data_IF_884835637604
#
_entry.id   IF_884835637604
#
_cell.length_a   1.000
_cell.length_b   1.000
_cell.length_c   1.000
_cell.angle_alpha   90.00
_cell.angle_beta   90.00
_cell.angle_gamma   90.00
#
_symmetry.space_group_name_H-M   'P 1'
#
loop_
_entity.id
_entity.type
_entity.pdbx_description
1 polymer ?
#
# COMPACT_ATOMS: atom_id res chain seq x y z
N UNK A 1 17.50 -31.48 14.27
CA UNK A 1 17.29 -30.04 14.29
C UNK A 1 16.36 -30.06 15.54
N UNK A 2 16.85 -29.88 16.49
CA UNK A 2 16.64 -29.32 17.62
C UNK A 2 16.39 -27.97 18.40
N UNK A 3 15.68 -27.07 18.30
CA UNK A 3 16.16 -25.68 18.86
C UNK A 3 15.97 -24.56 17.58
N UNK A 4 15.15 -25.11 16.39
CA UNK A 4 14.80 -24.40 15.73
C UNK A 4 13.86 -23.67 15.81
N UNK A 5 14.18 -22.10 16.10
CA UNK A 5 13.02 -21.25 16.55
C UNK A 5 12.43 -20.67 15.00
N UNK A 6 11.00 -20.00 15.21
CA UNK A 6 9.87 -20.18 14.03
C UNK A 6 11.18 -18.45 13.31
N UNK A 7 11.08 -18.99 11.54
CA UNK A 7 12.08 -18.16 10.78
C UNK A 7 11.04 -17.03 10.11
N UNK A 8 11.59 -15.64 10.49
CA UNK A 8 10.69 -14.48 9.50
C UNK A 8 11.44 -14.00 8.52
N UNK A 9 11.51 -14.11 6.72
CA UNK A 9 12.27 -13.77 5.94
C UNK A 9 11.75 -12.22 5.96
N UNK A 10 12.93 -11.22 5.90
CA UNK A 10 12.69 -9.61 5.78
C UNK A 10 13.14 -9.84 4.31
N UNK A 11 12.49 -10.04 2.95
CA UNK A 11 13.81 -10.00 1.62
C UNK A 11 13.29 -8.43 0.98
N UNK A 12 13.88 -8.03 -0.05
CA UNK A 12 13.93 -6.76 -0.77
C UNK A 12 12.99 -6.75 -1.53
N UNK A 13 11.47 -7.30 -1.14
CA UNK A 13 10.35 -7.03 -1.72
C UNK A 13 9.85 -5.35 -1.77
N UNK A 14 9.69 -4.66 -2.84
CA UNK A 14 9.47 -3.54 -2.75
C UNK A 14 8.12 -3.89 -2.43
N UNK A 15 7.92 -2.94 -1.07
CA UNK A 15 6.72 -2.82 -0.58
C UNK A 15 5.49 -2.61 -1.94
N UNK A 16 4.56 -4.27 -1.97
CA UNK A 16 3.72 -3.56 -3.22
C UNK A 16 2.72 -2.18 -2.93
N UNK A 17 2.88 -1.63 -3.88
CA UNK A 17 2.08 -0.37 -3.86
C UNK A 17 0.11 -0.78 -4.75
N UNK A 18 -0.63 -0.93 -3.60
CA UNK A 18 -1.96 -0.91 -4.03
C UNK A 18 -1.78 1.05 -3.96
N UNK A 19 -3.25 1.26 -4.88
CA UNK A 19 -2.54 3.02 -4.77
C UNK A 19 -3.84 2.95 -3.63
N UNK A 20 -3.88 2.46 -2.84
CA UNK A 20 -4.60 2.44 -1.18
C UNK A 20 -3.76 2.52 -0.10
N UNK A 21 -1.77 1.82 -0.45
CA UNK A 21 -1.09 1.71 0.45
C UNK A 21 -0.80 3.51 0.81
N UNK A 22 -0.69 3.60 1.88
CA UNK A 22 0.48 4.63 2.97
C UNK A 22 1.43 4.45 4.31
N UNK A 23 1.98 4.97 4.03
CA UNK A 23 3.28 4.59 5.58
C UNK A 23 2.15 4.07 6.63
N UNK A 24 0.90 4.36 7.21
CA UNK A 24 0.41 3.88 8.34
C UNK A 24 -0.61 2.73 7.86
N UNK A 25 -0.89 2.21 6.64
CA UNK A 25 -1.59 0.79 5.91
C UNK A 25 -0.22 -0.07 5.95
N UNK A 26 0.98 0.11 5.71
CA UNK A 26 1.97 -0.56 5.38
C UNK A 26 2.78 -0.88 5.95
N UNK A 27 2.82 -0.02 7.56
CA UNK A 27 3.55 -0.48 8.63
C UNK A 27 3.55 -1.28 9.54
N UNK A 28 1.52 -2.00 9.21
CA UNK A 28 1.20 -2.99 10.17
C UNK A 28 0.85 -2.82 11.51
N UNK A 29 1.78 -1.82 12.25
CA UNK A 29 2.65 -1.62 13.90
C UNK A 29 0.65 -0.69 14.43
N UNK A 30 -0.22 -1.46 13.62
CA UNK A 30 -1.47 -1.39 14.03
C UNK A 30 -1.96 0.71 14.67
N UNK A 31 -0.98 1.76 14.39
CA UNK A 31 -1.07 3.24 14.43
C UNK A 31 -2.75 3.18 13.58
N UNK A 32 -2.40 2.99 12.73
CA UNK A 32 -3.93 3.27 12.01
C UNK A 32 -5.03 2.75 12.62
N UNK A 33 -4.76 1.19 13.25
CA UNK A 33 -5.67 0.53 13.86
C UNK A 33 -6.26 1.19 15.04
N UNK A 34 -5.09 1.65 16.16
CA UNK A 34 -5.31 2.19 17.35
C UNK A 34 -6.02 3.79 17.18
N UNK A 35 -5.55 4.64 15.96
CA UNK A 35 -6.12 5.95 15.84
C UNK A 35 -7.75 5.54 15.72
N UNK A 36 -8.19 4.65 14.53
CA UNK A 36 -9.43 4.29 14.50
C UNK A 36 -10.37 4.04 15.99
N UNK A 37 -9.73 2.73 16.67
CA UNK A 37 -10.07 2.89 18.37
C UNK A 37 -10.74 4.02 18.79
N UNK A 38 -9.47 4.96 19.14
CA UNK A 38 -9.50 6.18 19.66
C UNK A 38 -10.61 7.18 19.43
N UNK A 39 -10.72 7.70 17.86
CA UNK A 39 -11.59 7.90 16.99
C UNK A 39 -13.09 7.60 17.07
N UNK A 40 -13.33 6.21 17.17
CA UNK A 40 -14.85 5.50 17.68
C UNK A 40 -14.84 5.85 18.94
N UNK A 41 -13.68 5.76 20.01
CA UNK A 41 -14.30 5.82 21.54
C UNK A 41 -14.31 7.53 21.87
N UNK A 42 -13.52 8.13 21.92
CA UNK A 42 -13.48 9.79 21.94
C UNK A 42 -14.30 10.80 21.01
N UNK A 43 -14.50 10.07 19.81
CA UNK A 43 -14.56 11.46 18.76
C UNK A 43 -16.09 11.76 18.66
N UNK A 44 -16.11 12.96 18.60
CA UNK A 44 -17.69 13.80 18.46
C UNK A 44 -17.97 14.32 17.05
N UNK A 45 -18.62 14.47 16.71
CA UNK A 45 -20.00 13.24 16.65
C UNK A 45 -19.40 11.96 16.50
N UNK A 46 -20.29 11.12 17.05
CA UNK A 46 -19.71 9.57 17.12
C UNK A 46 -20.18 8.55 16.33
N UNK A 47 -19.58 8.18 15.25
CA UNK A 47 -19.73 7.81 13.88
C UNK A 47 -20.10 6.27 13.78
N UNK A 48 -19.48 5.95 14.23
CA UNK A 48 -19.89 4.16 14.56
C UNK A 48 -18.35 3.51 15.49
N UNK A 49 -18.20 2.26 14.62
CA UNK A 49 -17.17 1.21 14.97
C UNK A 49 -15.45 1.99 14.30
N UNK A 50 -14.44 1.27 14.32
CA UNK A 50 -13.51 1.63 13.70
C UNK A 50 -13.14 2.08 12.51
N UNK A 51 -14.09 0.54 11.71
CA UNK A 51 -14.48 0.35 10.39
C UNK A 51 -15.17 1.87 9.65
N UNK A 52 -15.80 2.54 10.84
CA UNK A 52 -16.49 3.98 10.31
C UNK A 52 -15.38 5.43 10.01
N UNK A 53 -14.04 4.60 10.93
CA UNK A 53 -12.81 5.44 10.58
C UNK A 53 -11.61 5.44 9.41
N UNK A 54 -12.04 4.14 8.73
CA UNK A 54 -11.16 3.07 8.15
C UNK A 54 -11.49 3.76 6.51
N UNK A 55 -10.42 4.37 5.10
CA UNK A 55 -10.22 4.42 3.50
C UNK A 55 -10.98 3.17 3.13
N UNK A 56 -10.54 1.96 4.07
CA UNK A 56 -10.60 0.81 3.51
C UNK A 56 -11.68 0.20 2.91
N UNK A 57 -13.16 0.42 4.21
CA UNK A 57 -14.28 0.54 4.42
C UNK A 57 -15.68 0.84 3.86
N UNK A 58 -15.95 0.44 3.05
CA UNK A 58 -16.85 1.11 2.06
C UNK A 58 -18.32 1.37 3.11
N UNK A 59 -19.41 2.41 3.06
CA UNK A 59 -20.71 2.03 3.57
C UNK A 59 -21.53 1.42 2.68
N UNK A 60 -22.36 0.89 3.39
CA UNK A 60 -23.12 -0.44 2.43
C UNK A 60 -24.79 -0.02 3.25
N UNK A 61 -25.73 -0.23 2.75
CA UNK A 61 -27.46 -0.46 3.01
C UNK A 61 -27.62 -1.36 2.13
N UNK A 62 -28.24 -2.57 2.82
CA UNK A 62 -28.98 -3.87 2.27
C UNK A 62 -30.68 -3.51 3.03
N UNK A 63 -31.32 -3.81 2.41
CA UNK A 63 -32.91 -3.72 3.08
C UNK A 63 -33.64 -5.48 2.44
N UNK A 64 -33.98 -6.09 3.25
CA UNK A 64 -34.40 -7.43 3.14
C UNK A 64 -35.75 -7.77 4.30
N UNK A 65 -36.26 -9.01 3.61
CA UNK A 65 -37.41 -9.71 4.58
C UNK A 65 -36.41 -10.47 5.40
N UNK A 66 -36.63 -10.35 7.15
CA UNK A 66 -35.99 -11.38 7.65
C UNK A 66 -37.44 -12.34 8.35
N UNK A 67 -36.80 -13.47 8.46
CA UNK A 67 -37.94 -14.29 9.39
C UNK A 67 -37.38 -14.64 10.70
N UNK A 68 -38.25 -14.21 11.60
CA UNK A 68 -37.96 -13.89 13.48
C UNK A 68 -38.38 -15.48 13.48
N UNK A 69 -37.47 -16.67 14.26
CA UNK A 69 -38.30 -17.88 14.97
C UNK A 69 -38.78 -17.53 15.94
N UNK A 70 -39.61 -16.74 16.52
CA UNK A 70 -40.35 -16.54 17.58
C UNK A 70 -42.02 -16.50 17.23
N UNK A 71 -42.33 -17.86 17.90
CA UNK A 71 -43.68 -18.11 18.19
C UNK A 71 -44.33 -17.76 16.21
N UNK A 72 -45.61 -17.90 16.32
CA UNK A 72 -45.74 -17.38 14.85
C UNK A 72 -44.89 -16.65 13.89
N UNK A 73 -44.32 -17.49 12.48
CA UNK A 73 -43.59 -16.72 11.88
C UNK A 73 -43.57 -15.52 11.18
N UNK A 74 -43.42 -14.37 11.58
CA UNK A 74 -44.03 -13.49 10.39
C UNK A 74 -42.72 -12.63 10.22
N UNK A 75 -42.16 -12.48 8.32
CA UNK A 75 -41.67 -11.79 7.77
C UNK A 75 -41.74 -10.16 7.64
N UNK A 76 -40.36 -9.70 8.67
CA UNK A 76 -40.18 -8.56 8.42
C UNK A 76 -39.64 -7.93 7.83
N UNK A 77 -39.46 -6.74 6.97
CA UNK A 77 -38.53 -6.05 6.84
C UNK A 77 -37.59 -5.49 7.45
N UNK A 78 -36.30 -5.38 7.10
CA UNK A 78 -35.11 -5.11 7.99
C UNK A 78 -34.36 -4.31 7.33
N UNK A 79 -33.56 -2.95 7.42
CA UNK A 79 -32.85 -1.92 6.79
C UNK A 79 -31.03 -2.35 7.43
N UNK A 80 -30.51 -3.32 7.13
CA UNK A 80 -28.74 -3.05 7.65
C UNK A 80 -28.45 -2.01 6.92
N UNK A 81 -27.59 -1.28 7.66
CA UNK A 81 -26.46 -0.19 7.19
C UNK A 81 -25.46 -0.81 8.50
N UNK A 82 -24.40 -0.53 7.55
CA UNK A 82 -23.37 -0.59 7.82
C UNK A 82 -22.43 0.97 7.46
N UNK A 83 -22.02 1.80 8.25
CA UNK A 83 -21.26 3.00 8.12
C UNK A 83 -19.77 2.56 8.05
N UNK A 84 -18.73 3.26 7.01
CA UNK A 84 -17.42 2.75 6.42
C UNK A 84 -17.03 3.89 6.33
N UNK A 85 -15.56 4.62 6.40
CA UNK A 85 -15.27 5.82 6.33
C UNK A 85 -14.48 5.91 4.97
N UNK A 86 -14.30 5.29 3.75
CA UNK A 86 -14.19 5.53 2.55
C UNK A 86 -14.96 6.72 2.23
N UNK A 87 -14.21 7.49 1.05
CA UNK A 87 -14.73 8.79 0.28
C UNK A 87 -15.43 7.70 -0.40
N UNK A 88 -16.62 8.29 -1.29
CA UNK A 88 -17.54 7.24 -2.09
C UNK A 88 -16.73 7.91 -3.34
N UNK A 89 -16.53 9.01 -3.99
CA UNK A 89 -16.06 10.08 -4.98
C UNK A 89 -14.92 9.05 -5.30
N UNK A 90 -13.59 9.05 -4.36
CA UNK A 90 -12.36 8.43 -4.90
C UNK A 90 -11.92 7.35 -3.91
N UNK A 91 -13.10 6.25 -3.93
CA UNK A 91 -13.60 5.04 -3.38
C UNK A 91 -11.90 4.74 -2.33
N UNK A 92 -11.90 5.78 -1.74
CA UNK A 92 -10.15 5.68 -0.80
C UNK A 92 -9.07 6.23 -1.06
N UNK A 93 -9.31 6.41 -2.56
CA UNK A 93 -7.68 6.29 -3.25
C UNK A 93 -6.88 8.14 -2.74
N UNK A 94 -7.72 8.84 -2.84
CA UNK A 94 -7.27 10.15 -2.12
C UNK A 94 -7.24 11.22 -3.49
N UNK A 95 -7.45 10.66 -4.74
CA UNK A 95 -7.12 11.23 -5.58
C UNK A 95 -8.40 10.77 -6.99
N UNK A 96 -8.85 11.91 -7.47
CA UNK A 96 -9.72 11.80 -8.60
C UNK A 96 -8.72 11.31 -9.93
N UNK A 97 -8.94 10.20 -10.57
CA UNK A 97 -8.43 10.40 -12.09
C UNK A 97 -9.05 11.09 -12.87
N UNK A 98 -8.94 11.80 -13.77
CA UNK A 98 -9.50 12.47 -14.60
C UNK A 98 -8.34 12.15 -16.01
N UNK A 99 -9.16 12.03 -17.10
CA UNK A 99 -8.81 11.07 -18.37
C UNK A 99 -8.47 12.35 -19.66
N UNK A 100 -7.48 12.66 -19.88
CA UNK A 100 -7.06 13.31 -21.05
C UNK A 100 -7.94 12.18 -22.32
N UNK A 101 -9.35 12.54 -22.95
CA UNK A 101 -9.80 11.99 -23.62
C UNK A 101 -8.49 11.74 -25.34
N UNK A 102 -7.99 12.81 -25.16
CA UNK A 102 -7.43 13.08 -26.37
C UNK A 102 -6.14 11.71 -26.72
N UNK A 103 -5.95 11.12 -25.67
CA UNK A 103 -4.66 10.20 -25.13
C UNK A 103 -5.36 8.80 -25.35
N UNK A 104 -6.93 8.81 -25.17
CA UNK A 104 -7.70 7.72 -25.34
C UNK A 104 -7.87 7.12 -26.62
N UNK A 105 -8.01 8.55 -27.44
CA UNK A 105 -8.64 8.12 -29.28
C UNK A 105 -8.61 9.13 -29.87
N UNK A 106 -8.10 8.88 -31.51
CA UNK A 106 -8.38 9.99 -32.18
C UNK A 106 -9.75 10.19 -32.74
N UNK A 107 -10.19 11.06 -32.84
CA UNK A 107 -11.55 11.37 -32.69
C UNK A 107 -11.74 11.83 -34.50
N UNK A 108 -10.72 11.82 -34.76
CA UNK A 108 -10.91 11.64 -36.39
C UNK A 108 -11.41 10.32 -37.27
N UNK A 109 -10.62 9.42 -36.86
CA UNK A 109 -10.99 7.87 -36.96
C UNK A 109 -12.01 7.25 -36.51
N UNK A 110 -12.37 6.45 -37.37
CA UNK A 110 -13.57 5.28 -36.10
C UNK A 110 -13.16 3.95 -36.04
N UNK A 111 -13.93 3.14 -35.10
CA UNK A 111 -13.30 2.26 -33.90
C UNK A 111 -12.78 1.19 -34.73
N UNK A 112 -13.15 0.79 -36.05
CA UNK A 112 -12.29 -0.19 -37.03
C UNK A 112 -11.43 0.23 -37.89
N UNK A 113 -11.11 1.70 -37.96
CA UNK A 113 -9.72 2.41 -38.57
C UNK A 113 -8.98 2.41 -37.38
N UNK A 114 -9.17 1.91 -36.09
CA UNK A 114 -8.42 2.05 -35.23
C UNK A 114 -8.15 3.32 -34.60
N UNK A 115 -9.05 3.97 -34.00
CA UNK A 115 -9.41 5.43 -33.06
C UNK A 115 -8.63 5.15 -31.57
N UNK A 116 -8.44 3.98 -31.08
CA UNK A 116 -7.97 3.58 -30.14
C UNK A 116 -6.69 3.82 -29.79
N UNK A 117 -5.97 4.76 -28.96
CA UNK A 117 -4.77 4.90 -28.67
C UNK A 117 -4.18 4.18 -27.92
N UNK A 118 -4.86 3.31 -26.84
CA UNK A 118 -4.75 2.29 -25.73
C UNK A 118 -3.78 1.27 -25.72
N UNK A 119 -2.43 1.06 -25.20
CA UNK A 119 -1.94 -0.16 -25.35
C UNK A 119 -2.62 -1.35 -25.17
N UNK A 120 -2.33 -2.16 -26.01
CA UNK A 120 -3.04 -3.41 -26.19
C UNK A 120 -4.50 -3.93 -26.76
N UNK A 121 -5.26 -2.49 -27.20
CA UNK A 121 -6.19 -2.15 -28.06
C UNK A 121 -6.11 -2.00 -29.54
N UNK A 122 -5.73 -3.36 -29.99
CA UNK A 122 -5.80 -3.24 -31.60
C UNK A 122 -6.90 -3.51 -32.01
N UNK A 123 -7.68 -3.35 -33.38
CA UNK A 123 -8.95 -3.34 -34.34
C UNK A 123 -9.13 -4.85 -34.24
N UNK A 124 -7.56 -5.77 -34.68
CA UNK A 124 -7.45 -7.33 -34.60
C UNK A 124 -8.14 -8.16 -33.30
N UNK A 125 -7.17 -7.16 -32.25
CA UNK A 125 -7.08 -7.51 -31.06
C UNK A 125 -8.63 -8.42 -30.29
N UNK A 126 -8.63 -8.52 -29.30
CA UNK A 126 -9.78 -8.96 -28.15
C UNK A 126 -10.22 -7.78 -28.14
N UNK A 127 -10.09 -6.37 -28.04
CA UNK A 127 -10.71 -5.34 -27.76
C UNK A 127 -11.61 -4.69 -28.57
N UNK A 128 -10.80 -4.60 -29.97
CA UNK A 128 -11.57 -3.99 -30.93
C UNK A 128 -12.69 -5.15 -31.17
N UNK A 129 -12.62 -6.36 -31.45
CA UNK A 129 -13.68 -7.42 -31.83
C UNK A 129 -14.66 -6.87 -30.79
N UNK A 130 -14.45 -6.23 -29.81
CA UNK A 130 -15.91 -6.27 -28.35
C UNK A 130 -16.14 -4.86 -28.79
N UNK A 131 -15.80 -3.87 -29.34
CA UNK A 131 -15.82 -1.99 -28.70
C UNK A 131 -16.56 -1.75 -30.69
N UNK A 132 -15.95 -2.72 -31.60
CA UNK A 132 -16.74 -3.14 -32.98
C UNK A 132 -18.18 -3.76 -32.80
N UNK A 133 -18.04 -4.93 -32.13
CA UNK A 133 -19.43 -6.05 -32.54
C UNK A 133 -20.26 -5.60 -30.85
N UNK A 134 -20.44 -4.40 -30.63
CA UNK A 134 -20.70 -4.29 -29.33
C UNK A 134 -22.24 -4.00 -29.50
N UNK A 135 -22.63 -3.43 -30.65
CA UNK A 135 -24.12 -2.75 -31.23
C UNK A 135 -24.78 -1.38 -30.58
N UNK A 136 -23.72 -1.01 -29.74
CA UNK A 136 -24.11 -0.08 -29.12
C UNK A 136 -23.75 1.81 -29.46
N UNK A 137 -22.76 1.88 -31.00
CA UNK A 137 -22.72 2.39 -31.60
C UNK A 137 -22.46 2.20 -32.73
N UNK A 138 -22.45 3.00 -33.92
CA UNK A 138 -21.65 2.65 -35.68
C UNK A 138 -20.04 2.65 -35.30
N UNK A 139 -19.35 1.20 -35.41
CA UNK A 139 -18.05 1.29 -35.47
C UNK A 139 -17.73 1.85 -36.56
N UNK A 140 -17.95 2.38 -37.66
CA UNK A 140 -17.53 2.75 -38.50
C UNK A 140 -17.51 4.15 -38.89
N UNK A 141 -18.22 4.74 -37.87
CA UNK A 141 -18.63 6.40 -37.96
C UNK A 141 -17.26 6.89 -37.28
N UNK A 142 -16.67 7.89 -37.68
CA UNK A 142 -15.38 9.08 -36.70
C UNK A 142 -16.30 9.13 -35.45
N UNK A 143 -15.48 9.15 -34.39
CA UNK A 143 -15.80 9.38 -32.96
C UNK A 143 -16.23 10.85 -33.04
N UNK A 144 -15.69 11.69 -33.82
CA UNK A 144 -15.98 12.90 -33.74
C UNK A 144 -17.75 13.37 -33.91
N UNK A 145 -18.35 12.03 -34.55
CA UNK A 145 -19.85 12.24 -35.02
C UNK A 145 -20.54 11.99 -34.19
N UNK A 146 -19.76 11.02 -33.39
CA UNK A 146 -20.95 10.14 -32.05
C UNK A 146 -21.64 11.52 -31.44
N UNK A 147 -23.04 11.00 -30.84
CA UNK A 147 -23.70 11.80 -30.06
C UNK A 147 -23.64 11.82 -29.06
N UNK A 148 -23.91 12.38 -28.22
CA UNK A 148 -23.31 12.27 -26.51
C UNK A 148 -23.93 10.73 -25.87
N UNK A 149 -24.66 10.05 -26.43
CA UNK A 149 -24.88 8.59 -25.87
C UNK A 149 -24.22 8.09 -26.64
N UNK A 150 -24.24 8.09 -28.27
CA UNK A 150 -22.43 6.66 -28.57
C UNK A 150 -21.32 7.34 -27.47
N UNK A 151 -20.97 8.77 -27.38
CA UNK A 151 -19.89 8.82 -26.84
C UNK A 151 -19.55 8.31 -25.03
N UNK A 152 -21.20 8.54 -24.60
CA UNK A 152 -20.75 8.35 -22.75
C UNK A 152 -21.08 6.64 -23.31
N UNK A 153 -21.91 6.09 -23.99
CA UNK A 153 -21.84 4.33 -24.26
C UNK A 153 -19.90 3.47 -24.71
N UNK A 154 -19.50 4.42 -25.22
CA UNK A 154 -17.86 4.03 -25.37
C UNK A 154 -16.82 4.23 -24.33
N UNK A 155 -17.06 5.71 -23.52
CA UNK A 155 -16.81 5.98 -22.37
C UNK A 155 -16.94 5.56 -21.20
N UNK A 156 -18.34 5.51 -20.74
CA UNK A 156 -18.62 5.65 -19.07
C UNK A 156 -19.15 4.44 -19.25
N UNK A 157 -20.07 3.12 -20.27
CA UNK A 157 -21.03 2.23 -19.62
C UNK A 157 -20.83 1.31 -18.85
N UNK A 158 -21.65 1.22 -17.68
CA UNK A 158 -21.47 0.08 -16.88
C UNK A 158 -21.18 -1.41 -17.51
N UNK A 159 -20.77 -2.38 -16.42
CA UNK A 159 -20.82 -4.08 -17.38
C UNK A 159 -21.79 -4.36 -17.90
N UNK A 160 -21.74 -4.20 -19.05
CA UNK A 160 -23.13 -5.03 -19.71
C UNK A 160 -23.07 -6.04 -20.40
N UNK A 161 -23.55 -7.27 -20.64
CA UNK A 161 -23.32 -8.59 -21.07
C UNK A 161 -24.15 -7.83 -22.57
N UNK A 162 -22.83 -9.03 -23.43
CA UNK A 162 -23.01 -8.32 -24.54
C UNK A 162 -23.16 -9.61 -25.52
N UNK A 163 -23.45 -10.52 -26.53
CA UNK A 163 -23.16 -11.05 -27.65
C UNK A 163 -22.57 -10.92 -28.74
N UNK A 164 -21.55 -11.15 -28.91
CA UNK A 164 -20.20 -11.09 -30.37
C UNK A 164 -19.93 -12.21 -30.77
N UNK A 165 -19.76 -12.78 -31.87
CA UNK A 165 -19.41 -13.61 -32.82
C UNK A 165 -20.08 -14.96 -32.39
N UNK A 166 -21.33 -15.46 -31.42
CA UNK A 166 -21.88 -16.45 -30.80
C UNK A 166 -21.10 -16.79 -29.43
N UNK A 167 -20.56 -15.70 -28.70
CA UNK A 167 -20.11 -15.51 -27.64
C UNK A 167 -20.21 -14.81 -26.71
N UNK A 168 -20.79 -15.12 -25.31
CA UNK A 168 -21.21 -14.31 -24.21
C UNK A 168 -20.06 -13.76 -23.59
N UNK A 169 -19.90 -12.08 -23.63
CA UNK A 169 -18.85 -11.31 -23.54
C UNK A 169 -19.87 -9.91 -22.12
N UNK A 170 -18.61 -9.64 -21.56
CA UNK A 170 -19.13 -8.26 -20.68
C UNK A 170 -18.52 -7.60 -21.55
N UNK A 171 -19.11 -6.13 -22.08
CA UNK A 171 -18.95 -5.08 -22.36
C UNK A 171 -18.67 -4.09 -20.97
N UNK A 172 -17.61 -3.24 -20.94
CA UNK A 172 -17.43 -2.28 -19.99
C UNK A 172 -16.61 -1.27 -20.99
N UNK A 173 -16.90 0.27 -20.78
CA UNK A 173 -16.79 1.12 -20.90
C UNK A 173 -15.40 1.44 -21.33
N UNK A 174 -14.20 2.31 -21.90
CA UNK A 174 -13.12 2.60 -21.66
C UNK A 174 -12.40 2.92 -20.68
N UNK A 175 -13.28 4.15 -19.35
CA UNK A 175 -12.92 4.28 -18.54
C UNK A 175 -12.86 3.05 -17.00
N UNK A 176 -13.87 3.22 -17.29
CA UNK A 176 -14.21 1.64 -16.06
C UNK A 176 -13.24 0.95 -16.28
N UNK A 177 -12.94 0.24 -17.17
CA UNK A 177 -12.05 -0.51 -17.81
C UNK A 177 -10.47 -0.17 -17.06
N UNK A 178 -9.90 0.80 -18.03
CA UNK A 178 -8.72 1.62 -17.95
C UNK A 178 -8.22 1.45 -15.86
N UNK A 179 -9.87 2.05 -15.49
CA UNK A 179 -9.60 2.14 -14.04
C UNK A 179 -9.03 0.92 -13.45
N UNK A 180 -9.71 -0.07 -13.45
CA UNK A 180 -9.97 -1.75 -13.29
C UNK A 180 -8.39 -2.86 -13.69
N UNK A 181 -8.02 -2.28 -15.09
CA UNK A 181 -6.83 -2.84 -15.52
C UNK A 181 -5.27 -1.82 -14.99
N UNK A 182 -5.88 -0.90 -15.34
CA UNK A 182 -4.18 -0.15 -14.67
C UNK A 182 -4.20 0.55 -13.79
N UNK A 183 -5.21 1.35 -13.46
CA UNK A 183 -5.18 1.83 -12.52
C UNK A 183 -5.82 1.05 -10.76
N UNK A 184 -5.69 -0.22 -10.42
CA UNK A 184 -5.71 -1.03 -9.94
C UNK A 184 -4.71 -1.15 -8.83
N UNK A 185 -3.46 -1.10 -9.54
CA UNK A 185 -2.42 -1.14 -9.18
C UNK A 185 -1.46 0.41 -8.95
N UNK A 186 -0.31 0.32 -8.53
CA UNK A 186 0.63 1.58 -8.80
C UNK A 186 1.04 1.85 -9.80
N UNK A 187 1.02 2.97 -10.67
CA UNK A 187 1.46 2.89 -12.09
C UNK A 187 2.87 2.49 -11.89
N UNK A 188 4.04 2.70 -11.22
CA UNK A 188 5.72 2.95 -11.47
C UNK A 188 5.60 1.13 -11.09
N UNK A 189 4.40 -0.09 -10.95
CA UNK A 189 4.65 -1.58 -10.88
C UNK A 189 4.06 -1.80 -12.29
N UNK A 190 3.55 -1.09 -13.47
CA UNK A 190 3.05 -1.44 -14.51
C UNK A 190 4.29 -1.25 -15.82
N UNK A 191 4.03 -2.25 -16.75
CA UNK A 191 5.13 -2.47 -17.71
C UNK A 191 5.62 -0.90 -18.46
N UNK A 192 6.65 -0.54 -18.80
CA UNK A 192 6.94 0.95 -19.47
C UNK A 192 6.17 1.21 -20.13
N UNK A 193 5.70 0.40 -21.08
CA UNK A 193 5.33 1.43 -22.34
C UNK A 193 3.29 1.61 -21.63
N UNK A 194 3.35 0.99 -20.77
CA UNK A 194 1.31 1.00 -20.17
C UNK A 194 1.71 2.39 -19.28
N UNK A 195 2.88 1.92 -18.63
CA UNK A 195 2.72 3.35 -17.45
C UNK A 195 3.10 4.67 -18.27
N UNK A 196 4.05 4.88 -19.20
CA UNK A 196 3.80 6.03 -19.85
C UNK A 196 2.36 6.22 -20.94
N UNK A 197 2.13 5.59 -21.10
CA UNK A 197 0.32 5.95 -21.27
C UNK A 197 -0.45 6.40 -20.35
N UNK A 198 -0.32 6.02 -18.81
CA UNK A 198 -1.12 6.29 -18.29
C UNK A 198 -0.56 7.45 -17.96
N UNK A 199 0.94 7.95 -17.75
CA UNK A 199 1.26 9.35 -17.03
C UNK A 199 0.66 10.40 -18.04
N UNK A 200 0.45 9.80 -19.57
CA UNK A 200 0.12 10.79 -20.63
C UNK A 200 -1.45 10.93 -20.57
N UNK A 201 -2.25 10.36 -20.17
CA UNK A 201 -3.59 10.08 -20.34
C UNK A 201 -4.47 10.09 -19.40
N UNK A 202 -3.65 9.83 -18.49
CA UNK A 202 -4.36 9.97 -17.11
C UNK A 202 -4.29 11.59 -15.85
N UNK A 203 -5.03 12.16 -16.04
CA UNK A 203 -4.53 13.46 -14.84
C UNK A 203 -5.19 13.22 -13.33
N UNK A 204 -4.12 12.81 -12.08
CA UNK A 204 -4.23 12.54 -11.41
C UNK A 204 -4.55 14.10 -10.33
N UNK A 205 -5.80 14.51 -10.35
CA UNK A 205 -6.55 15.79 -9.02
C UNK A 205 -6.55 15.15 -8.05
N UNK A 206 -6.05 15.80 -6.73
CA UNK A 206 -7.00 15.57 -5.31
C UNK A 206 -8.49 15.69 -5.19
N UNK A 207 -8.86 14.69 -5.29
CA UNK A 207 -10.03 14.44 -4.86
C UNK A 207 -11.08 15.40 -4.28
N UNK A 208 -11.93 16.22 -4.42
CA UNK A 208 -12.37 17.50 -4.26
C UNK A 208 -13.07 17.42 -2.99
N UNK A 209 -13.50 16.43 -3.19
CA UNK A 209 -14.51 15.88 -1.84
C UNK A 209 -13.65 15.27 -0.96
N UNK A 210 -13.04 15.04 -0.57
CA UNK A 210 -12.49 14.63 0.51
C UNK A 210 -10.92 15.90 0.71
N UNK A 211 -10.27 16.45 -0.32
CA UNK A 211 -9.53 16.99 -0.05
C UNK A 211 -7.97 16.13 0.25
N UNK A 212 -8.35 14.84 -0.43
CA UNK A 212 -7.05 14.23 -0.36
C UNK A 212 -6.80 13.24 0.74
N UNK A 213 -7.59 13.40 1.54
CA UNK A 213 -8.11 12.55 3.13
C UNK A 213 -8.38 11.00 2.84
N UNK A 214 -8.64 10.96 1.39
CA UNK A 214 -9.44 9.49 1.79
C UNK A 214 -10.49 9.07 2.28
N UNK A 215 -11.25 9.67 3.04
CA UNK A 215 -12.43 9.70 4.13
C UNK A 215 -13.61 10.44 3.83
N UNK A 216 -14.77 9.55 3.88
CA UNK A 216 -15.65 10.35 3.56
C UNK A 216 -16.26 11.56 4.63
N UNK A 217 -17.23 12.14 4.40
CA UNK A 217 -17.47 13.57 5.32
C UNK A 217 -18.17 13.15 6.42
N UNK A 218 -18.68 11.94 6.79
CA UNK A 218 -18.58 11.62 8.00
C UNK A 218 -17.56 11.29 9.17
N UNK A 219 -16.45 10.85 8.91
CA UNK A 219 -15.72 10.55 9.35
C UNK A 219 -14.52 11.64 9.72
N UNK A 220 -14.60 12.34 8.81
CA UNK A 220 -13.42 13.93 8.71
C UNK A 220 -14.40 14.86 10.06
N UNK A 221 -15.84 14.93 9.93
CA UNK A 221 -16.53 15.33 10.79
C UNK A 221 -16.38 15.28 12.63
N UNK A 222 -15.84 13.97 12.96
CA UNK A 222 -15.49 13.70 13.98
C UNK A 222 -14.28 13.87 14.61
N UNK A 223 -14.43 14.70 15.61
CA UNK A 223 -13.29 15.83 16.02
C UNK A 223 -12.74 14.46 17.93
N UNK A 224 -11.43 15.01 18.00
CA UNK A 224 -10.76 14.84 19.25
C UNK A 224 -10.13 16.06 19.33
N UNK A 225 -10.47 17.12 20.82
CA UNK A 225 -9.72 18.29 20.81
C UNK A 225 -9.38 19.21 19.61
N UNK A 226 -10.52 19.14 18.86
CA UNK A 226 -10.46 20.01 17.07
C UNK A 226 -10.34 19.27 16.45
N UNK A 227 -9.40 17.84 16.27
CA UNK A 227 -9.05 17.57 15.41
C UNK A 227 -9.26 16.27 14.69
N UNK A 228 -9.66 15.77 13.04
CA UNK A 228 -10.03 14.82 13.33
C UNK A 228 -9.10 13.96 12.37
N UNK A 229 -9.89 12.64 12.60
CA UNK A 229 -8.80 11.29 11.91
C UNK A 229 -8.06 11.92 10.70
N UNK A 230 -8.07 12.13 9.86
CA UNK A 230 -7.85 13.11 8.57
C UNK A 230 -6.46 13.91 8.80
N UNK A 231 -6.81 14.47 9.78
CA UNK A 231 -5.52 16.17 10.17
C UNK A 231 -4.87 14.98 11.11
N UNK A 232 -5.01 13.91 12.05
CA UNK A 232 -4.62 13.10 12.25
C UNK A 232 -3.46 12.55 11.80
N UNK A 233 -3.88 11.64 10.45
CA UNK A 233 -2.95 11.24 10.06
C UNK A 233 -2.75 12.03 8.83
N UNK A 234 -2.80 13.59 8.79
CA UNK A 234 -1.38 14.57 7.82
C UNK A 234 -0.59 15.05 8.73
N UNK A 235 -0.82 14.92 10.19
CA UNK A 235 0.26 15.50 10.75
C UNK A 235 1.79 14.77 10.12
N UNK A 236 2.73 15.36 10.77
CA UNK A 236 3.95 14.52 10.90
C UNK A 236 3.75 13.99 12.25
N UNK A 237 4.61 12.78 12.04
CA UNK A 237 4.33 11.79 13.13
C UNK A 237 4.79 12.26 14.07
N UNK A 238 6.11 12.81 14.48
CA UNK A 238 6.28 13.98 15.87
C UNK A 238 5.72 14.26 16.29
N UNK A 239 4.70 15.30 15.45
CA UNK A 239 3.58 16.50 16.01
C UNK A 239 2.62 15.74 16.38
N UNK A 240 2.32 14.51 16.07
CA UNK A 240 1.04 13.06 15.92
C UNK A 240 1.30 12.45 17.37
N UNK A 241 2.37 12.29 17.91
CA UNK A 241 2.69 11.60 19.07
C UNK A 241 2.36 12.79 20.39
N UNK A 242 3.22 14.02 20.30
CA UNK A 242 2.75 15.15 21.10
C UNK A 242 1.45 15.40 21.41
N UNK A 243 0.50 15.38 20.08
CA UNK A 243 -0.57 15.28 20.18
C UNK A 243 -1.40 14.03 20.87
N UNK A 244 -1.08 13.22 20.76
CA UNK A 244 -1.29 11.76 21.72
C UNK A 244 -0.90 11.79 23.03
N UNK A 245 -0.13 12.62 23.38
CA UNK A 245 0.40 12.87 24.71
C UNK A 245 0.20 14.30 25.36
N UNK A 246 -0.98 15.05 24.85
CA UNK A 246 -1.65 15.89 25.73
C UNK A 246 -3.53 15.37 25.67
N UNK A 247 -3.42 13.81 24.65
CA UNK A 247 -4.78 13.83 25.64
C UNK A 247 -4.77 13.08 26.97
N UNK A 248 -5.17 13.30 28.18
CA UNK A 248 -5.69 12.87 29.23
C UNK A 248 -6.72 12.21 29.21
N UNK A 249 -7.03 11.18 28.85
CA UNK A 249 -8.20 9.98 28.97
C UNK A 249 -8.05 8.58 30.02
N UNK A 250 -8.50 8.86 30.83
CA UNK A 250 -8.06 7.67 31.76
C UNK A 250 -9.24 5.96 31.17
N UNK A 251 -9.90 6.31 30.29
CA UNK A 251 -10.98 5.77 29.73
C UNK A 251 -10.25 4.44 28.62
N UNK A 252 -8.63 4.84 27.96
CA UNK A 252 -8.50 4.70 27.09
C UNK A 252 -7.03 5.04 27.09
N UNK A 253 -6.34 4.89 28.44
CA UNK A 253 -4.94 4.78 28.88
C UNK A 253 -3.94 3.34 28.37
N UNK A 254 -4.41 2.69 28.19
CA UNK A 254 -3.41 1.32 27.32
C UNK A 254 -3.49 1.68 26.02
N UNK A 255 -4.71 2.03 25.79
CA UNK A 255 -4.77 2.42 24.00
C UNK A 255 -3.42 3.46 23.89
N UNK A 256 -3.41 4.99 24.51
CA UNK A 256 -2.65 5.66 24.37
C UNK A 256 -1.46 5.45 24.48
N UNK A 257 -1.04 4.65 25.38
CA UNK A 257 0.48 4.20 26.18
C UNK A 257 0.95 3.00 24.70
N UNK A 258 -0.41 2.18 24.60
CA UNK A 258 0.33 1.62 22.55
C UNK A 258 0.69 2.36 21.99
N UNK A 259 -0.25 3.67 21.39
CA UNK A 259 0.00 4.13 20.27
C UNK A 259 0.80 5.08 20.36
N UNK A 260 1.13 5.58 21.64
CA UNK A 260 2.64 6.52 21.80
C UNK A 260 3.71 5.60 21.47
N UNK A 261 4.02 4.42 22.31
CA UNK A 261 5.05 3.64 22.02
C UNK A 261 5.36 3.20 20.66
N UNK A 262 4.42 3.23 19.64
CA UNK A 262 4.30 2.80 17.93
C UNK A 262 4.86 4.19 17.53
N UNK A 263 4.78 5.46 18.36
CA UNK A 263 4.57 6.53 16.98
C UNK A 263 6.51 6.86 17.71
N UNK A 264 6.40 6.58 18.55
CA UNK A 264 7.58 6.81 19.60
C UNK A 264 8.77 5.95 18.41
N UNK A 265 8.71 4.89 18.08
CA UNK A 265 9.42 4.17 17.51
C UNK A 265 9.46 4.55 16.04
N UNK A 266 8.46 5.10 15.40
CA UNK A 266 8.87 5.69 14.10
C UNK A 266 9.49 6.81 14.55
N UNK A 267 10.07 7.90 15.51
CA UNK A 267 10.57 8.85 15.86
C UNK A 267 11.92 8.28 16.02
N UNK A 268 12.20 7.25 16.52
CA UNK A 268 13.38 6.81 16.80
C UNK A 268 14.62 6.07 15.91
N UNK A 269 13.64 5.98 14.58
CA UNK A 269 13.96 5.47 13.56
C UNK A 269 14.28 7.04 12.18
N UNK A 270 14.00 8.01 12.92
CA UNK A 270 13.62 9.33 12.53
C UNK A 270 12.97 8.80 10.87
N UNK A 271 11.97 8.42 11.15
CA UNK A 271 10.81 8.43 10.04
C UNK A 271 9.58 9.20 10.90
N UNK A 272 10.02 10.49 11.72
CA UNK A 272 9.06 11.19 12.31
C UNK A 272 8.65 12.42 11.53
N UNK A 273 9.53 12.80 10.46
CA UNK A 273 9.05 13.79 9.57
C UNK A 273 7.60 13.40 8.75
N UNK A 274 7.66 11.81 8.44
CA UNK A 274 6.50 11.46 7.82
C UNK A 274 5.77 11.47 8.17
N UNK A 275 4.16 11.54 7.25
CA UNK A 275 2.48 11.58 7.82
C UNK A 275 1.86 10.00 7.41
N UNK A 276 1.52 9.64 8.10
CA UNK A 276 0.96 8.59 7.89
C UNK A 276 -0.17 8.24 6.63
N UNK A 277 -0.54 8.78 5.87
CA UNK A 277 -1.15 9.40 4.56
C UNK A 277 -0.23 9.43 3.75
N UNK A 278 0.98 9.67 3.68
CA UNK A 278 1.70 9.73 2.93
C UNK A 278 1.87 8.38 1.94
N UNK A 279 1.40 7.93 0.27
CA UNK A 279 1.77 7.48 -0.36
C UNK A 279 2.82 6.25 -0.08
N UNK A 280 2.54 5.25 -0.01
CA UNK A 280 3.72 4.22 0.15
C UNK A 280 4.80 4.14 -1.09
N UNK A 281 4.18 4.31 -2.15
CA UNK A 281 5.02 4.38 -3.73
C UNK A 281 5.81 5.73 -3.56
N UNK A 282 5.79 6.12 -3.01
CA UNK A 282 6.35 7.77 -2.61
C UNK A 282 7.79 7.95 -2.15
N UNK A 283 7.96 6.58 -0.83
CA UNK A 283 8.47 6.32 -0.67
C UNK A 283 10.32 6.12 -0.96
N UNK A 284 11.13 6.67 -0.51
CA UNK A 284 12.88 6.12 -0.85
C UNK A 284 13.18 4.92 -0.28
N UNK A 285 14.15 4.09 -1.12
CA UNK A 285 14.63 3.16 -0.78
C UNK A 285 14.91 2.62 0.97
N UNK A 286 15.64 3.55 1.50
CA UNK A 286 15.55 3.77 2.85
C UNK A 286 14.45 3.85 3.36
N UNK A 287 13.68 4.97 3.00
CA UNK A 287 12.59 5.44 4.30
C UNK A 287 11.87 3.84 4.03
N UNK A 288 11.35 3.20 2.56
CA UNK A 288 10.62 2.66 2.69
C UNK A 288 11.02 0.80 3.82
N UNK A 289 12.50 0.71 4.20
CA UNK A 289 13.43 -0.39 4.53
C UNK A 289 13.00 -0.07 5.87
N UNK A 290 13.12 1.05 6.05
CA UNK A 290 12.77 1.69 7.82
C UNK A 290 11.59 1.46 8.47
N UNK A 291 10.55 1.62 7.42
CA UNK A 291 9.27 1.62 7.60
C UNK A 291 8.62 -0.19 7.95
N UNK A 292 9.29 -0.65 6.92
CA UNK A 292 9.40 -2.62 7.28
C UNK A 292 9.62 -2.40 8.68
N UNK A 293 11.13 -2.51 9.28
CA UNK A 293 11.26 -2.75 10.38
C UNK A 293 10.27 -2.38 11.59
N UNK A 294 9.88 -1.18 11.22
CA UNK A 294 9.03 -0.83 12.72
C UNK A 294 7.96 -2.06 12.95
N UNK A 295 7.28 -2.65 11.92
CA UNK A 295 6.66 -3.52 11.80
C UNK A 295 7.49 -4.25 13.26
N UNK A 296 8.22 -4.95 12.75
CA UNK A 296 9.24 -6.00 13.94
C UNK A 296 9.51 -5.44 14.83
N UNK A 297 9.82 -4.55 15.21
CA UNK A 297 10.15 -3.32 16.31
C UNK A 297 8.70 -3.37 16.97
N UNK A 298 8.02 -3.51 16.71
CA UNK A 298 6.75 -2.97 17.34
C UNK A 298 5.85 -4.62 17.62
N UNK A 299 6.50 -5.35 17.02
CA UNK A 299 5.76 -6.98 17.74
C UNK A 299 6.46 -7.07 19.28
N UNK A 300 5.44 -7.65 19.80
CA UNK A 300 5.81 -8.57 21.20
C UNK A 300 6.76 -10.46 20.82
N UNK A 301 7.03 -10.25 19.77
CA UNK A 301 7.67 -11.71 19.60
C UNK A 301 9.38 -11.66 19.94
N UNK A 302 9.73 -12.29 20.55
CA UNK A 302 11.15 -12.94 21.31
C UNK A 302 10.77 -14.60 20.90
N UNK A 303 12.11 -15.16 21.03
CA UNK A 303 12.60 -16.47 20.29
C UNK A 303 12.45 -16.75 18.86
N UNK A 304 12.14 -15.83 18.15
CA UNK A 304 12.11 -16.05 16.62
C UNK A 304 13.59 -15.76 16.39
N UNK A 305 13.65 -16.27 14.99
CA UNK A 305 14.59 -15.77 13.96
C UNK A 305 14.66 -14.80 12.77
N UNK A 306 15.35 -13.13 12.82
CA UNK A 306 15.03 -12.92 11.71
C UNK A 306 15.86 -12.84 10.80
N UNK A 307 15.68 -13.14 9.20
CA UNK A 307 16.36 -13.28 8.46
C UNK A 307 16.79 -12.44 7.08
N UNK A 308 17.40 -11.32 7.56
CA UNK A 308 17.43 -10.08 6.42
C UNK A 308 18.14 -10.59 5.26
N UNK A 309 17.73 -10.01 4.25
CA UNK A 309 18.64 -10.18 2.79
C UNK A 309 19.04 -9.04 2.24
N UNK A 310 20.90 -8.58 2.88
CA UNK A 310 21.16 -7.01 2.62
C UNK A 310 19.89 -5.53 3.01
N UNK A 311 20.01 -5.59 4.39
CA UNK A 311 19.21 -4.73 4.57
C UNK A 311 19.62 -3.44 4.73
N UNK A 312 21.11 -2.93 3.92
CA UNK A 312 20.88 -1.69 3.66
C UNK A 312 21.45 -1.36 2.18
N UNK A 313 20.99 -2.32 1.34
CA UNK A 313 21.37 -1.80 -0.18
C UNK A 313 20.38 -0.55 -0.28
N UNK A 314 21.31 0.02 -1.43
CA UNK A 314 20.72 1.60 -1.67
C UNK A 314 20.40 2.53 -0.62
N UNK A 315 20.72 1.83 0.76
CA UNK A 315 21.10 3.30 2.00
C UNK A 315 22.29 4.13 2.14
N UNK A 316 22.11 5.41 2.20
CA UNK A 316 23.31 6.51 2.01
C UNK A 316 24.27 5.85 3.53
N UNK A 317 25.44 6.15 3.09
CA UNK A 317 26.29 5.54 4.85
C UNK A 317 25.67 6.06 6.18
N UNK A 318 25.35 6.99 6.25
CA UNK A 318 24.29 7.78 7.33
C UNK A 318 23.34 6.92 7.48
N UNK A 319 22.42 6.31 6.74
CA UNK A 319 21.40 5.52 6.93
C UNK A 319 21.78 3.76 7.64
N UNK A 320 23.17 3.59 7.25
CA UNK A 320 23.27 2.41 7.44
C UNK A 320 23.99 2.26 9.13
N UNK A 321 24.18 3.17 9.98
CA UNK A 321 24.67 3.08 11.39
C UNK A 321 23.01 2.97 12.18
N UNK A 322 22.31 3.69 11.24
CA UNK A 322 20.71 3.26 11.45
C UNK A 322 20.06 2.25 11.44
N UNK A 323 20.47 1.79 10.73
CA UNK A 323 19.86 0.37 10.12
C UNK A 323 20.68 -0.57 11.12
N UNK A 324 21.68 -0.87 11.47
CA UNK A 324 22.39 -1.62 12.52
C UNK A 324 22.20 -1.31 14.02
N UNK A 325 22.03 -0.23 14.49
CA UNK A 325 20.93 0.13 15.65
C UNK A 325 19.86 -0.49 16.11
N UNK A 326 19.04 -0.64 14.69
CA UNK A 326 18.30 -1.77 14.92
C UNK A 326 17.67 -2.84 14.62
N UNK A 327 18.69 -3.45 14.25
CA UNK A 327 19.05 -5.15 13.96
C UNK A 327 19.63 -5.36 15.45
N UNK A 328 20.17 -4.29 16.04
CA UNK A 328 21.07 -4.56 17.37
C UNK A 328 19.81 -4.52 18.51
N UNK A 329 19.15 -3.78 18.44
CA UNK A 329 17.68 -3.76 19.26
C UNK A 329 16.84 -5.04 19.15
N UNK A 330 16.42 -5.45 17.90
CA UNK A 330 15.73 -6.33 17.45
C UNK A 330 16.37 -7.69 18.15
N UNK A 331 17.96 -8.06 18.02
CA UNK A 331 18.33 -8.77 18.94
C UNK A 331 18.46 -8.96 20.22
N UNK A 332 18.70 -7.56 20.75
CA UNK A 332 18.35 -7.45 22.16
C UNK A 332 17.16 -7.60 23.15
N UNK A 333 16.28 -7.57 22.43
CA UNK A 333 14.36 -8.12 22.41
C UNK A 333 14.72 -9.83 22.90
N UNK A 334 15.65 -10.67 22.52
CA UNK A 334 15.91 -11.62 22.53
C UNK A 334 15.73 -12.58 21.47
N UNK A 335 15.93 -11.99 20.54
CA UNK A 335 15.46 -12.25 18.89
C UNK A 335 16.92 -13.11 18.10
N UNK A 336 16.67 -14.06 17.17
CA UNK A 336 18.55 -14.47 16.43
C UNK A 336 18.21 -13.23 15.02
N UNK A 337 19.06 -12.27 14.56
CA UNK A 337 18.96 -11.58 14.04
C UNK A 337 20.26 -12.07 12.99
N UNK A 338 19.55 -13.08 11.48
CA UNK A 338 20.51 -13.33 10.89
C UNK A 338 20.42 -12.23 9.61
N UNK A 339 22.01 -11.76 9.01
CA UNK A 339 21.74 -11.09 8.03
C UNK A 339 23.10 -11.85 7.10
N UNK A 340 22.23 -11.54 5.68
CA UNK A 340 22.92 -11.10 4.70
C UNK A 340 23.53 -9.93 4.32
N UNK A 341 24.75 -9.73 4.08
CA UNK A 341 25.67 -8.31 4.24
C UNK A 341 26.54 -8.37 3.37
N UNK A 342 27.34 -6.97 2.43
CA UNK A 342 28.23 -7.08 2.34
C UNK A 342 28.64 -5.79 2.03
N UNK A 343 28.65 -4.71 3.19
CA UNK A 343 28.92 -3.97 3.83
C UNK A 343 29.68 -3.60 5.22
N UNK A 344 30.55 -3.05 4.92
CA UNK A 344 31.54 -3.50 6.27
C UNK A 344 31.03 -2.70 7.52
N UNK A 345 30.56 -1.85 7.13
CA UNK A 345 29.78 -1.19 8.62
C UNK A 345 28.88 -1.88 9.06
N UNK A 346 28.13 -2.87 8.69
CA UNK A 346 27.09 -3.76 8.75
C UNK A 346 27.82 -5.08 9.95
N UNK A 347 28.80 -5.38 9.00
CA UNK A 347 29.77 -7.02 9.28
C UNK A 347 30.71 -6.23 10.75
N UNK A 348 30.77 -5.04 10.96
CA UNK A 348 31.02 -4.47 12.12
C UNK A 348 30.42 -4.80 13.13
N UNK A 349 29.44 -4.35 13.06
CA UNK A 349 28.60 -5.07 14.46
C UNK A 349 27.76 -6.46 14.69
N UNK A 350 28.70 -7.51 13.91
CA UNK A 350 28.11 -8.76 14.31
C UNK A 350 28.53 -9.17 15.23
N UNK A 351 27.68 -9.77 16.11
CA UNK A 351 28.33 -10.74 17.61
C UNK A 351 29.20 -12.17 16.53
N UNK A 352 29.13 -12.60 15.56
CA UNK A 352 29.16 -13.59 14.90
C UNK A 352 28.99 -13.42 13.37
N UNK A 353 30.00 -13.64 12.69
CA UNK A 353 30.13 -14.01 11.30
C UNK A 353 30.05 -15.35 10.78
N UNK A 354 29.30 -15.71 9.33
CA UNK A 354 30.15 -16.90 8.55
C UNK A 354 30.56 -16.39 7.47
N UNK A 355 31.60 -16.47 7.08
CA UNK A 355 32.14 -15.81 5.49
C UNK A 355 31.59 -17.41 4.76
N UNK A 356 30.78 -17.11 3.35
CA UNK A 356 31.24 -18.40 2.42
C UNK A 356 31.78 -17.61 1.10
N UNK A 357 32.47 -18.90 0.42
CA UNK A 357 33.10 -18.79 -0.51
C UNK A 357 33.97 -19.94 -1.23
N UNK A 358 34.84 -20.18 -1.54
CA UNK A 358 36.34 -18.88 -1.37
C UNK A 358 35.48 -18.21 -3.30
N UNK A 359 34.85 -18.45 -4.00
CA UNK A 359 34.45 -18.00 -5.04
C UNK A 359 33.14 -18.31 -5.64
N UNK A 360 32.42 -17.70 -6.87
CA UNK A 360 30.92 -17.64 -6.47
C UNK A 360 30.73 -19.49 -7.33
N UNK A 361 28.94 -19.65 -7.71
CA UNK A 361 28.84 -20.84 -8.21
C UNK A 361 29.36 -22.16 -7.84
N UNK A 362 29.96 -22.55 -8.62
CA UNK A 362 30.73 -24.27 -8.21
C UNK A 362 31.64 -24.29 -7.58
N UNK A 363 32.76 -22.85 -7.81
CA UNK A 363 33.59 -22.17 -6.97
C UNK A 363 33.56 -22.02 -5.11
N UNK A 364 31.88 -21.66 -5.10
CA UNK A 364 31.31 -21.54 -3.84
C UNK A 364 30.98 -22.53 -2.82
N UNK A 365 30.12 -21.70 -2.01
CA UNK A 365 29.40 -22.99 -1.01
C UNK A 365 29.87 -23.71 -0.25
N UNK A 366 31.55 -23.06 0.39
CA UNK A 366 31.81 -23.77 1.30
C UNK A 366 32.43 -22.35 2.25
N UNK A 367 32.48 -22.95 3.72
CA UNK A 367 32.12 -22.20 5.24
C UNK A 367 33.55 -21.20 5.17
N UNK A 368 34.40 -20.68 5.04
CA UNK A 368 35.83 -20.13 4.43
C UNK A 368 36.23 -19.85 6.00
N UNK A 369 35.06 -18.82 6.42
CA UNK A 369 35.65 -18.23 8.03
C UNK A 369 34.21 -18.67 8.73
N UNK A 370 34.45 -19.04 10.04
CA UNK A 370 33.09 -19.03 11.52
C UNK A 370 33.89 -18.47 12.81
N UNK A 371 33.20 -17.16 12.90
CA UNK A 371 33.48 -17.04 14.52
C UNK A 371 33.02 -15.42 14.92
N UNK A 372 34.10 -14.46 15.04
CA UNK A 372 33.92 -13.42 15.79
C UNK A 372 34.69 -12.25 14.48
N UNK A 373 34.17 -11.35 14.14
CA UNK A 373 34.60 -10.40 13.69
C UNK A 373 36.18 -9.90 13.52
N UNK A 374 36.59 -9.93 14.69
CA UNK A 374 38.23 -9.71 14.68
C UNK A 374 38.84 -11.22 14.72
N UNK A 375 38.02 -12.54 14.21
CA UNK A 375 38.43 -13.51 14.02
C UNK A 375 38.58 -13.65 12.50
N UNK A 376 38.10 -13.10 12.04
CA UNK A 376 37.49 -12.65 10.21
C UNK A 376 38.70 -12.01 9.98
N UNK A 377 38.93 -10.94 10.43
CA UNK A 377 39.95 -9.71 9.94
C UNK A 377 41.78 -10.45 10.04
N UNK A 378 41.60 -11.34 11.03
CA UNK A 378 43.07 -12.10 10.76
C UNK A 378 42.53 -13.56 9.95
N UNK A 379 41.63 -13.81 9.51
CA UNK A 379 41.42 -15.18 8.74
C UNK A 379 42.15 -15.44 7.38
N UNK A 380 42.44 -14.28 6.55
CA UNK A 380 42.56 -14.24 5.24
C UNK A 380 42.07 -14.89 4.40
N UNK A 381 40.83 -14.58 4.75
CA UNK A 381 39.70 -14.67 3.39
C UNK A 381 39.77 -13.43 2.52
N UNK A 382 39.04 -13.72 1.77
CA UNK A 382 38.89 -12.34 0.15
C UNK A 382 37.89 -11.21 1.84
N UNK A 383 36.44 -11.78 2.00
CA UNK A 383 36.09 -10.83 2.98
C UNK A 383 37.20 -10.19 4.07
N UNK A 384 37.87 -11.08 4.82
CA UNK A 384 38.81 -10.52 5.85
C UNK A 384 39.98 -9.63 5.56
N UNK A 385 40.28 -9.86 4.24
CA UNK A 385 41.42 -9.05 3.82
C UNK A 385 40.69 -7.63 3.10
N UNK A 386 39.29 -7.47 2.53
CA UNK A 386 38.58 -6.56 2.22
C UNK A 386 38.01 -5.56 2.59
N UNK A 387 37.79 -6.22 4.75
CA UNK A 387 37.10 -5.27 5.37
C UNK A 387 37.91 -3.75 5.38
N UNK A 388 39.22 -4.14 5.26
CA UNK A 388 39.51 -2.66 5.88
C UNK A 388 40.22 -1.50 4.39
N UNK A 389 39.41 -2.09 3.24
CA UNK A 389 39.52 -1.15 1.83
C UNK A 389 38.34 -0.51 2.11
N UNK A 390 38.90 0.53 1.95
CA UNK A 390 37.61 1.93 1.90
C UNK A 390 37.76 2.59 1.00
#
# INVERSE_FOLDING_TARGET
LEGLTTAIIVDQRRMGGDARSTVGTVTDAGVLLLLRILFSRLGRPHIGPPGAYSFNVPSVRASGAITVERGAAKAVKKTFTRTGGMCPRCEGRGAVTDFDLTQLYDDSRSINDGALTIPGYSVDGWYGRIFGGCGFFDPDKPIRRFTKRELHDLLYKEPTRIKVDNVNLTYEGLIPRIQKSFLAKDVDALQPHVRAFVERAVIFTTCPDCGGSRLGKAARSSKISGISIADACAMQISDLARWVDELAEPSVAPLLTALHHTLDSFVEIELGYLALDRPSGTLSGGEAQRVTMIRHLGSSLTDVTYVFDEPTIGLHPHDIARMNDLLLRLRDKGNTVLVVEHKPETIAIADHVVDLGPGAGTAGGTVCFEGTVAGLRASGTLTGRHLNDR
#
